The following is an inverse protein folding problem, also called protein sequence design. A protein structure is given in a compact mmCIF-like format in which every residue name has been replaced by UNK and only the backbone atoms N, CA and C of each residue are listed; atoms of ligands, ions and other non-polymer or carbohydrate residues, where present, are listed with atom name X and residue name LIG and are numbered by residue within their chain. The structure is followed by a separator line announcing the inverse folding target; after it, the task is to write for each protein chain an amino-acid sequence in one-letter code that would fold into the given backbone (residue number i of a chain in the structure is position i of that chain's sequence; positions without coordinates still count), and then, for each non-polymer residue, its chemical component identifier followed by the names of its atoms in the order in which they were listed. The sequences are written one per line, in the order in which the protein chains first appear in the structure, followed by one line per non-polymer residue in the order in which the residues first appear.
data_IF_263484239329
#
_entry.id   IF_263484239329
#
_cell.length_a   1.000
_cell.length_b   1.000
_cell.length_c   1.000
_cell.angle_alpha   90.00
_cell.angle_beta   90.00
_cell.angle_gamma   90.00
#
_symmetry.space_group_name_H-M   'P 1'
#
loop_
_entity.id
_entity.type
_entity.pdbx_description
1 polymer ?
#
# COMPACT_ATOMS: atom_id res chain seq x y z
N UNK A 1 54.14 40.98 -4.00
CA UNK A 1 54.76 40.87 -2.84
C UNK A 1 53.72 41.18 -2.04
N UNK A 2 53.79 40.45 -0.60
CA UNK A 2 52.93 40.61 0.55
C UNK A 2 52.16 39.66 0.73
N UNK A 3 52.82 38.11 1.28
CA UNK A 3 52.26 36.95 2.31
C UNK A 3 51.78 37.42 3.53
N UNK A 4 50.93 37.68 4.10
CA UNK A 4 50.36 37.58 5.75
C UNK A 4 49.80 36.34 5.78
N UNK A 5 50.45 35.30 6.85
CA UNK A 5 50.21 34.51 7.82
C UNK A 5 48.56 34.57 8.46
N UNK A 6 47.85 33.72 9.06
CA UNK A 6 47.58 33.31 10.40
C UNK A 6 46.34 32.54 9.97
N UNK A 7 45.90 31.34 10.31
CA UNK A 7 46.65 30.30 12.43
C UNK A 7 45.76 29.31 12.29
N UNK A 8 46.15 28.63 12.93
CA UNK A 8 45.92 27.05 12.99
C UNK A 8 45.32 26.95 14.30
N UNK A 9 44.43 26.35 14.77
CA UNK A 9 44.42 26.30 16.61
C UNK A 9 44.34 24.89 16.35
N UNK A 10 45.52 24.75 18.04
CA UNK A 10 45.95 23.82 18.81
C UNK A 10 44.96 22.31 19.39
N UNK A 11 45.90 21.08 19.12
CA UNK A 11 45.40 20.02 19.51
C UNK A 11 44.54 20.14 21.42
N UNK A 12 43.87 19.91 21.89
CA UNK A 12 43.14 19.48 23.22
C UNK A 12 43.36 18.06 23.23
N UNK A 13 44.32 17.46 23.84
CA UNK A 13 44.35 16.08 24.25
C UNK A 13 43.07 16.16 25.76
N UNK A 14 42.34 15.25 25.74
CA UNK A 14 41.78 14.31 26.96
C UNK A 14 41.38 12.61 26.50
N UNK A 15 42.57 12.14 27.37
CA UNK A 15 42.48 11.42 28.72
C UNK A 15 41.62 10.14 28.42
N UNK A 16 42.69 9.34 28.30
CA UNK A 16 42.78 7.52 28.73
C UNK A 16 42.04 7.64 30.26
N UNK A 17 40.93 7.14 30.60
CA UNK A 17 40.97 6.10 31.70
C UNK A 17 40.86 4.68 31.54
N UNK A 18 41.39 4.06 32.67
CA UNK A 18 41.27 2.52 32.95
C UNK A 18 41.05 2.05 33.66
N UNK A 19 40.22 0.78 33.83
CA UNK A 19 39.78 -0.18 34.43
C UNK A 19 39.06 -0.37 36.03
N UNK A 20 38.18 -1.19 35.85
CA UNK A 20 37.34 -2.10 36.89
C UNK A 20 37.00 -2.86 36.54
N UNK A 21 38.01 -3.91 36.90
CA UNK A 21 37.38 -4.99 37.27
C UNK A 21 36.45 -5.44 38.52
N UNK A 22 35.64 -6.67 38.27
CA UNK A 22 35.15 -6.91 38.98
C UNK A 22 34.91 -8.84 38.90
N UNK A 23 35.59 -9.69 39.32
CA UNK A 23 35.08 -11.17 39.77
C UNK A 23 34.32 -11.48 40.17
N UNK A 24 33.49 -12.22 39.96
CA UNK A 24 33.43 -13.67 41.08
C UNK A 24 31.94 -14.67 40.54
N UNK A 25 32.03 -16.18 40.64
CA UNK A 25 31.41 -17.12 40.83
C UNK A 25 30.08 -17.40 40.37
N UNK A 26 30.60 -18.61 39.71
CA UNK A 26 29.43 -19.49 39.19
C UNK A 26 29.51 -20.18 40.26
N UNK A 27 29.02 -21.18 40.99
CA UNK A 27 28.98 -22.69 40.04
C UNK A 27 27.98 -23.69 39.53
N UNK A 28 27.67 -24.56 38.89
CA UNK A 28 26.36 -25.20 39.02
C UNK A 28 26.14 -26.69 37.87
N UNK A 29 27.23 -27.39 37.92
CA UNK A 29 27.15 -28.50 36.64
C UNK A 29 25.97 -29.13 37.33
N UNK A 30 24.71 -29.96 36.66
CA UNK A 30 24.19 -31.41 36.83
C UNK A 30 25.16 -32.01 35.50
N UNK A 31 24.60 -33.32 36.15
CA UNK A 31 25.31 -34.43 34.74
C UNK A 31 23.83 -34.94 33.90
N UNK A 32 24.16 -36.05 32.97
CA UNK A 32 23.31 -36.17 32.06
C UNK A 32 22.50 -37.71 32.70
N UNK A 33 21.20 -37.54 32.52
CA UNK A 33 20.01 -38.31 32.78
C UNK A 33 19.17 -38.99 31.73
N UNK A 34 19.18 -39.93 31.25
CA UNK A 34 17.84 -40.99 30.52
C UNK A 34 17.31 -40.47 29.60
N UNK A 35 17.92 -41.11 28.38
CA UNK A 35 17.30 -41.40 26.83
C UNK A 35 15.88 -42.33 27.90
N UNK A 36 14.56 -41.90 27.17
CA UNK A 36 13.82 -42.25 26.80
C UNK A 36 13.08 -42.57 25.36
N UNK A 37 13.26 -43.41 24.87
CA UNK A 37 12.36 -43.47 23.69
C UNK A 37 11.59 -43.35 23.67
N UNK A 38 10.92 -42.76 23.01
CA UNK A 38 9.10 -42.36 22.62
C UNK A 38 9.17 -42.65 21.23
N UNK A 39 8.42 -43.67 21.22
CA UNK A 39 8.30 -43.96 19.52
C UNK A 39 6.88 -43.19 19.00
N UNK A 40 7.28 -43.39 17.52
CA UNK A 40 5.82 -42.46 16.95
C UNK A 40 4.10 -42.42 17.07
N UNK A 41 3.74 -42.20 18.41
CA UNK A 41 1.86 -42.57 18.09
C UNK A 41 1.68 -41.31 16.79
N UNK A 42 1.07 -41.88 15.62
CA UNK A 42 0.27 -41.36 14.62
C UNK A 42 0.04 -40.60 15.09
N UNK A 43 -0.25 -39.08 15.32
CA UNK A 43 -1.32 -38.55 15.59
C UNK A 43 -2.05 -37.85 14.27
N UNK A 44 -3.38 -37.56 14.29
CA UNK A 44 -4.21 -37.64 13.53
C UNK A 44 -4.29 -36.21 13.22
N UNK A 45 -4.38 -35.76 11.85
CA UNK A 45 -3.74 -34.66 10.94
C UNK A 45 -5.53 -33.86 11.55
N UNK A 46 -6.16 -33.87 12.45
CA UNK A 46 -6.95 -32.78 13.13
C UNK A 46 -6.88 -32.14 14.23
N UNK A 47 -5.58 -33.19 15.65
CA UNK A 47 -5.22 -32.09 15.87
C UNK A 47 -4.16 -30.91 15.90
N UNK A 48 -3.59 -31.16 14.77
CA UNK A 48 -2.75 -29.87 14.23
C UNK A 48 -2.93 -28.66 13.61
N UNK A 49 -4.73 -28.54 13.19
CA UNK A 49 -5.43 -27.78 12.55
C UNK A 49 -5.80 -27.12 13.92
N UNK A 50 -6.14 -27.27 14.97
CA UNK A 50 -6.95 -26.48 16.01
C UNK A 50 -6.03 -25.75 16.73
N UNK A 51 -4.64 -25.98 16.77
CA UNK A 51 -2.98 -25.65 17.40
C UNK A 51 -2.51 -23.78 16.79
N UNK A 52 -3.16 -24.49 15.49
CA UNK A 52 -2.76 -22.96 14.40
C UNK A 52 -4.13 -21.81 14.44
N UNK A 53 -4.90 -22.39 14.40
CA UNK A 53 -6.56 -21.73 14.30
C UNK A 53 -6.76 -20.77 15.06
N UNK A 54 -6.54 -21.21 16.32
CA UNK A 54 -6.39 -20.37 18.12
C UNK A 54 -5.81 -19.23 17.93
N UNK A 55 -4.59 -19.08 17.47
CA UNK A 55 -3.84 -17.17 17.35
C UNK A 55 -4.51 -16.62 16.11
N UNK A 56 -5.28 -16.79 15.99
CA UNK A 56 -5.67 -15.87 14.52
C UNK A 56 -7.01 -15.26 14.24
N UNK A 57 -8.39 -15.62 15.10
CA UNK A 57 -9.46 -15.66 15.13
C UNK A 57 -10.29 -15.13 16.57
N UNK A 58 -10.19 -13.47 16.88
CA UNK A 58 -11.49 -12.84 17.72
C UNK A 58 -12.53 -12.41 16.68
N UNK A 59 -13.75 -13.82 16.47
CA UNK A 59 -14.65 -12.40 16.05
C UNK A 59 -15.61 -13.36 14.86
N UNK A 60 -15.55 -14.57 15.65
CA UNK A 60 -16.64 -15.46 14.91
C UNK A 60 -17.15 -16.64 16.01
N UNK A 61 -18.31 -15.81 17.40
CA UNK A 61 -18.84 -16.66 17.52
C UNK A 61 -20.30 -16.20 17.68
N UNK A 62 -21.10 -16.29 16.86
CA UNK A 62 -23.13 -16.06 17.09
C UNK A 62 -23.80 -16.22 15.75
N UNK A 63 -23.63 -16.85 14.97
CA UNK A 63 -24.71 -17.58 14.19
C UNK A 63 -25.06 -18.81 14.10
N UNK A 64 -26.42 -19.11 15.04
CA UNK A 64 -26.95 -20.29 15.18
C UNK A 64 -27.74 -20.30 13.42
N UNK A 65 -28.34 -21.17 13.12
CA UNK A 65 -29.14 -21.61 11.68
C UNK A 65 -30.22 -21.95 12.59
N UNK A 66 -31.46 -21.74 12.00
CA UNK A 66 -32.73 -22.56 12.36
C UNK A 66 -33.65 -22.14 10.92
N UNK A 67 -34.67 -23.14 10.54
CA UNK A 67 -34.70 -23.21 9.05
C UNK A 67 -35.85 -22.58 8.58
N UNK A 68 -36.07 -22.30 7.44
CA UNK A 68 -37.79 -21.57 6.75
C UNK A 68 -38.90 -21.98 7.19
N UNK A 69 -40.15 -21.48 7.16
CA UNK A 69 -41.28 -21.81 7.02
C UNK A 69 -41.96 -20.82 6.04
N UNK A 70 -42.80 -21.65 5.11
CA UNK A 70 -43.57 -21.17 3.95
C UNK A 70 -44.73 -19.63 3.95
N UNK A 71 -45.46 -19.49 2.87
CA UNK A 71 -46.60 -18.70 2.48
C UNK A 71 -46.67 -17.05 2.93
N UNK A 72 -47.60 -16.24 1.79
CA UNK A 72 -48.12 -16.95 0.51
C UNK A 72 -48.91 -15.15 0.18
N UNK A 73 -49.10 -14.90 -0.84
CA UNK A 73 -49.78 -13.85 -1.44
C UNK A 73 -50.34 -12.45 -0.54
N UNK A 74 -50.62 -11.43 -1.67
CA UNK A 74 -51.25 -10.99 -2.35
C UNK A 74 -50.75 -9.47 -3.33
N UNK A 75 -51.56 -9.33 -4.52
CA UNK A 75 -51.71 -8.19 -5.10
C UNK A 75 -52.54 -7.34 -4.90
N UNK A 76 -52.09 -5.91 -4.97
CA UNK A 76 -52.37 -4.83 -5.75
C UNK A 76 -53.20 -3.94 -5.73
N UNK A 77 -54.06 -2.54 -6.12
CA UNK A 77 -53.26 -1.73 -7.44
C UNK A 77 -53.48 -0.59 -6.83
N UNK A 78 -52.79 0.51 -8.16
CA UNK A 78 -53.07 1.56 -8.70
C UNK A 78 -53.81 2.58 -8.26
N UNK A 79 -53.55 4.02 -8.37
CA UNK A 79 -54.18 5.48 -8.59
C UNK A 79 -53.57 6.20 -8.22
N UNK A 80 -53.34 7.22 -9.16
CA UNK A 80 -53.79 8.31 -10.12
C UNK A 80 -53.16 10.24 -9.48
N UNK A 81 -53.10 10.74 -10.14
CA UNK A 81 -52.71 12.08 -10.00
C UNK A 81 -54.13 13.28 -10.23
N UNK A 82 -53.39 14.16 -9.87
CA UNK A 82 -53.80 15.77 -10.61
C UNK A 82 -53.24 16.68 -10.46
N UNK A 83 -53.17 17.47 -11.23
CA UNK A 83 -52.36 19.20 -11.72
C UNK A 83 -53.17 20.19 -11.18
N UNK A 84 -52.56 21.15 -10.18
CA UNK A 84 -52.67 22.42 -10.76
C UNK A 84 -51.79 23.28 -9.85
N UNK A 85 -51.75 24.49 -10.39
CA UNK A 85 -51.45 25.66 -9.91
C UNK A 85 -49.90 26.64 -9.50
N UNK A 86 -49.50 26.97 -9.98
CA UNK A 86 -49.16 28.75 -9.24
C UNK A 86 -47.39 28.88 -9.02
N UNK A 87 -46.98 29.48 -10.32
CA UNK A 87 -45.59 30.61 -9.64
C UNK A 87 -44.66 30.78 -8.47
N UNK A 88 -44.04 31.03 -8.28
CA UNK A 88 -42.85 31.91 -7.56
C UNK A 88 -42.27 30.24 -6.64
N UNK A 89 -41.28 30.10 -6.97
CA UNK A 89 -39.56 29.49 -6.36
C UNK A 89 -38.75 29.17 -7.98
N UNK A 90 -38.35 30.65 -8.12
CA UNK A 90 -36.92 30.21 -9.06
C UNK A 90 -35.36 30.76 -8.71
N UNK A 91 -34.83 29.73 -7.76
CA UNK A 91 -33.57 29.64 -7.17
C UNK A 91 -33.39 28.76 -6.31
N UNK A 92 -33.64 28.08 -5.75
CA UNK A 92 -33.52 27.38 -4.87
C UNK A 92 -33.45 25.67 -5.38
N UNK A 93 -34.41 25.74 -6.31
CA UNK A 93 -34.46 24.75 -7.08
C UNK A 93 -33.61 23.78 -8.53
N UNK A 94 -32.43 24.27 -8.55
CA UNK A 94 -31.40 24.53 -9.46
C UNK A 94 -30.57 23.32 -8.97
N UNK A 95 -30.27 23.22 -7.35
CA UNK A 95 -29.28 22.56 -7.04
C UNK A 95 -29.95 20.80 -6.32
N UNK A 96 -31.31 20.72 -6.24
CA UNK A 96 -31.61 19.39 -5.73
C UNK A 96 -31.91 17.90 -6.55
N UNK A 97 -31.15 18.48 -8.18
CA UNK A 97 -31.48 17.88 -9.31
C UNK A 97 -30.67 17.14 -9.48
N UNK A 98 -29.42 17.85 -8.83
CA UNK A 98 -27.54 17.41 -9.32
C UNK A 98 -27.21 16.08 -8.43
N UNK A 99 -28.06 16.18 -7.15
CA UNK A 99 -27.18 14.73 -5.89
C UNK A 99 -27.35 13.24 -6.47
N UNK A 100 -28.35 12.94 -7.26
CA UNK A 100 -28.42 11.62 -7.09
C UNK A 100 -27.93 10.58 -8.46
N UNK A 101 -27.07 11.49 -9.10
CA UNK A 101 -26.41 10.98 -10.24
C UNK A 101 -25.20 10.59 -9.94
N UNK A 102 -24.42 10.92 -8.98
CA UNK A 102 -23.32 11.41 -8.98
C UNK A 102 -22.20 9.83 -8.11
N UNK A 103 -23.06 9.44 -8.01
CA UNK A 103 -22.84 7.95 -7.16
C UNK A 103 -21.50 6.62 -7.45
N UNK A 104 -21.71 6.69 -9.11
CA UNK A 104 -20.97 5.95 -10.04
C UNK A 104 -20.71 6.66 -11.21
N UNK A 105 -19.46 7.28 -11.18
CA UNK A 105 -18.55 7.91 -12.38
C UNK A 105 -17.52 8.50 -11.89
N UNK A 106 -16.40 8.66 -11.96
CA UNK A 106 -15.33 9.93 -12.27
C UNK A 106 -13.97 9.35 -11.30
N UNK A 107 -12.49 8.54 -11.88
CA UNK A 107 -11.93 8.98 -11.42
C UNK A 107 -11.16 10.12 -12.37
N UNK A 108 -11.54 10.58 -12.66
CA UNK A 108 -10.99 11.23 -14.15
C UNK A 108 -11.91 12.84 -14.32
N UNK A 109 -12.79 13.14 -13.14
CA UNK A 109 -13.55 14.71 -13.59
C UNK A 109 -12.34 16.13 -13.04
N UNK A 110 -12.06 16.81 -14.27
CA UNK A 110 -11.52 17.84 -13.68
C UNK A 110 -12.32 18.71 -12.65
N UNK A 111 -11.47 19.21 -11.79
CA UNK A 111 -12.44 19.70 -10.76
C UNK A 111 -12.89 21.09 -10.84
N UNK A 112 -14.07 21.16 -11.33
CA UNK A 112 -14.95 22.60 -11.52
C UNK A 112 -14.50 23.06 -10.35
N UNK A 113 -13.66 24.57 -9.61
CA UNK A 113 -13.53 24.99 -8.45
C UNK A 113 -14.89 25.80 -8.43
N UNK A 114 -15.95 25.68 -7.78
CA UNK A 114 -16.44 26.48 -7.19
C UNK A 114 -16.42 27.21 -6.06
N UNK A 115 -16.70 28.75 -4.96
CA UNK A 115 -15.98 28.43 -4.00
C UNK A 115 -17.70 27.33 -2.99
N UNK A 116 -16.96 27.09 -1.85
CA UNK A 116 -17.78 25.69 -1.44
C UNK A 116 -16.83 24.63 -0.39
N UNK A 117 -16.88 23.83 -0.41
CA UNK A 117 -16.56 22.52 0.71
C UNK A 117 -16.06 21.68 -0.09
N UNK A 118 -14.76 21.00 0.43
CA UNK A 118 -13.89 19.98 -0.35
C UNK A 118 -13.41 18.82 0.15
N UNK A 119 -14.10 17.75 -0.11
CA UNK A 119 -13.26 16.54 1.30
C UNK A 119 -12.46 15.95 -0.05
N UNK A 120 -11.32 16.12 0.30
CA UNK A 120 -10.15 15.25 -0.45
C UNK A 120 -9.87 13.48 0.45
N UNK A 121 -10.17 12.58 0.28
CA UNK A 121 -10.47 11.37 1.25
C UNK A 121 -9.76 10.66 1.06
N UNK A 122 -9.48 9.31 1.35
CA UNK A 122 -9.01 7.84 0.76
C UNK A 122 -9.84 6.88 0.99
N UNK A 123 -10.36 6.21 0.02
CA UNK A 123 -11.13 4.74 -0.15
C UNK A 123 -11.06 3.91 0.89
N UNK A 124 -10.34 2.86 0.26
CA UNK A 124 -9.78 1.93 0.72
C UNK A 124 -8.15 2.05 1.29
N UNK A 125 -7.29 2.96 0.47
CA UNK A 125 -5.96 2.93 0.76
C UNK A 125 -5.81 4.86 0.76
N UNK A 126 -5.15 5.79 1.34
CA UNK A 126 -4.85 6.57 0.97
C UNK A 126 -3.53 7.34 -0.01
N UNK A 127 -4.02 7.66 -0.54
CA UNK A 127 -2.54 8.29 -1.46
C UNK A 127 -2.25 9.62 -1.04
N UNK A 128 -1.26 9.77 -0.53
CA UNK A 128 -0.73 11.04 0.18
C UNK A 128 -0.44 12.24 -1.33
N UNK A 129 0.39 11.51 -1.88
CA UNK A 129 0.62 12.23 -3.37
C UNK A 129 -0.58 12.56 -4.01
N UNK A 130 -1.12 11.54 -4.69
CA UNK A 130 -2.35 12.27 -5.23
C UNK A 130 -3.45 13.15 -4.48
N UNK A 131 -3.24 13.12 -3.20
CA UNK A 131 -4.27 14.42 -2.54
C UNK A 131 -3.97 15.69 -2.42
N UNK A 132 -2.19 15.50 -2.31
CA UNK A 132 -1.89 16.50 -2.49
C UNK A 132 -2.02 17.44 -3.89
N UNK A 133 -2.27 16.72 -4.75
CA UNK A 133 -2.04 17.08 -5.90
C UNK A 133 -3.82 17.61 -6.47
N UNK A 134 -4.78 16.88 -5.67
CA UNK A 134 -6.05 17.37 -6.22
C UNK A 134 -6.34 18.48 -4.95
N UNK A 135 -5.83 18.78 -3.59
CA UNK A 135 -5.66 20.17 -3.21
C UNK A 135 -5.02 21.38 -4.19
N UNK A 136 -4.06 20.93 -4.50
CA UNK A 136 -3.33 22.06 -5.10
C UNK A 136 -4.27 22.43 -6.33
N UNK A 137 -4.72 21.69 -7.25
CA UNK A 137 -5.75 21.89 -8.41
C UNK A 137 -6.96 22.88 -7.57
N UNK A 138 -7.29 22.46 -6.45
CA UNK A 138 -8.30 23.20 -5.88
C UNK A 138 -8.11 24.49 -5.46
N UNK A 139 -6.90 24.61 -4.40
CA UNK A 139 -6.67 26.01 -3.99
C UNK A 139 -6.13 26.51 -5.36
N UNK A 140 -5.83 26.57 -6.38
CA UNK A 140 -5.32 27.16 -7.57
C UNK A 140 -6.22 28.08 -8.28
N UNK A 141 -7.00 27.05 -8.12
CA UNK A 141 -8.46 27.39 -9.07
C UNK A 141 -9.23 28.18 -8.39
N UNK A 142 -9.30 28.09 -6.79
CA UNK A 142 -9.95 28.99 -5.59
C UNK A 142 -9.68 30.66 -5.96
N UNK A 143 -8.19 30.26 -5.46
CA UNK A 143 -7.54 31.63 -5.11
C UNK A 143 -6.35 32.18 -6.43
N UNK A 144 -6.10 31.43 -7.51
CA UNK A 144 -5.28 32.15 -8.36
C UNK A 144 -3.38 31.90 -8.27
N UNK A 145 -2.94 32.81 -8.31
CA UNK A 145 -1.53 33.17 -8.17
C UNK A 145 -1.13 33.70 -6.86
N UNK A 146 -1.95 34.63 -6.13
CA UNK A 146 -1.91 34.88 -5.28
C UNK A 146 -1.97 34.81 -3.78
N UNK A 147 -0.71 33.76 -3.35
CA UNK A 147 -0.97 32.71 -2.36
C UNK A 147 -0.93 33.05 -1.18
N UNK A 148 0.02 34.03 -0.62
CA UNK A 148 0.59 34.50 0.67
C UNK A 148 -0.79 34.89 1.73
N UNK A 149 -1.54 35.36 1.76
CA UNK A 149 -2.45 35.91 2.28
C UNK A 149 -3.64 35.41 2.06
N UNK A 150 -3.92 34.55 0.94
CA UNK A 150 -5.67 33.77 0.89
C UNK A 150 -5.46 32.21 0.97
N UNK A 151 -4.53 32.03 1.81
CA UNK A 151 -4.68 30.09 2.15
C UNK A 151 -3.86 30.18 3.41
N UNK A 152 -4.77 29.50 4.51
CA UNK A 152 -4.54 29.09 5.22
C UNK A 152 -4.28 27.66 5.34
N UNK A 153 -3.44 26.76 6.20
CA UNK A 153 -3.41 25.42 6.16
C UNK A 153 -3.54 24.97 7.87
N UNK A 154 -4.38 24.26 8.29
CA UNK A 154 -4.92 23.88 9.65
C UNK A 154 -3.72 22.42 9.34
N UNK A 155 -3.94 21.51 10.56
CA UNK A 155 -3.54 20.40 11.34
C UNK A 155 -4.47 19.74 11.98
N UNK A 156 -5.38 19.20 11.70
CA UNK A 156 -6.18 18.57 12.67
C UNK A 156 -6.15 17.58 13.36
N UNK A 157 -5.14 17.26 13.88
CA UNK A 157 -4.85 16.48 15.16
C UNK A 157 -4.61 17.51 16.14
N UNK A 158 -4.09 18.98 15.55
CA UNK A 158 -3.90 19.83 17.28
C UNK A 158 -5.09 20.54 16.63
N UNK A 159 -6.36 20.78 15.78
CA UNK A 159 -7.11 21.49 15.84
C UNK A 159 -8.71 21.10 16.17
N UNK A 160 -9.66 21.40 15.98
CA UNK A 160 -11.21 20.88 16.40
C UNK A 160 -11.84 21.64 15.14
N UNK A 161 -13.12 20.66 15.02
CA UNK A 161 -14.10 21.75 13.69
C UNK A 161 -14.81 22.89 13.86
N UNK A 162 -15.01 23.70 15.24
CA UNK A 162 -14.87 24.50 15.56
C UNK A 162 -13.94 26.24 15.22
N UNK A 163 -12.59 25.63 15.13
CA UNK A 163 -11.49 26.72 14.63
C UNK A 163 -11.45 26.56 13.06
N UNK A 164 -11.93 25.40 12.55
CA UNK A 164 -11.57 25.27 11.38
C UNK A 164 -13.57 26.28 10.73
N UNK A 165 -14.05 26.01 10.88
CA UNK A 165 -15.63 27.22 10.86
C UNK A 165 -15.26 28.26 11.26
N UNK A 166 -14.71 28.63 12.11
CA UNK A 166 -14.08 30.53 12.44
C UNK A 166 -12.90 30.34 11.15
N UNK A 167 -12.45 29.85 10.78
CA UNK A 167 -11.19 29.92 9.88
C UNK A 167 -12.13 30.37 8.61
N UNK A 168 -12.98 29.58 7.86
CA UNK A 168 -13.76 29.53 7.38
C UNK A 168 -14.79 30.26 6.86
N UNK A 169 -15.76 31.09 8.11
CA UNK A 169 -16.04 32.72 8.08
C UNK A 169 -15.36 33.85 7.88
N UNK A 170 -13.83 33.49 8.32
CA UNK A 170 -12.93 34.41 8.07
C UNK A 170 -12.77 34.70 6.48
N UNK A 171 -13.30 35.95 5.98
CA UNK A 171 -12.76 36.15 4.96
C UNK A 171 -11.46 36.75 4.95
N UNK A 172 -10.79 36.98 3.68
CA UNK A 172 -9.73 37.18 3.33
C UNK A 172 -9.74 39.14 3.49
N UNK A 173 -8.87 39.64 3.97
CA UNK A 173 -8.83 41.62 3.72
C UNK A 173 -8.23 41.96 2.49
N UNK A 174 -7.07 40.91 1.70
CA UNK A 174 -6.52 41.63 0.74
C UNK A 174 -6.65 40.54 -0.46
N UNK A 175 -7.24 39.59 -0.25
CA UNK A 175 -7.35 38.65 -1.39
C UNK A 175 -8.73 38.31 -1.81
N UNK A 176 -9.75 38.23 -2.87
CA UNK A 176 -10.98 38.25 -3.21
C UNK A 176 -11.41 37.01 -2.72
N UNK A 177 -10.72 36.18 -2.84
CA UNK A 177 -11.20 34.68 -2.54
C UNK A 177 -9.61 33.69 -1.55
N UNK A 178 -10.17 33.11 -0.85
CA UNK A 178 -9.54 32.34 0.65
C UNK A 178 -9.51 30.69 0.33
N UNK A 179 -8.34 29.70 0.64
CA UNK A 179 -8.52 28.75 0.79
C UNK A 179 -8.36 28.60 2.28
N UNK A 180 -8.80 27.25 2.75
CA UNK A 180 -8.58 26.90 4.43
C UNK A 180 -8.36 25.61 3.74
N UNK A 181 -6.99 25.00 4.36
CA UNK A 181 -6.67 23.60 3.63
C UNK A 181 -6.59 22.73 5.34
N UNK A 182 -7.28 21.84 5.59
CA UNK A 182 -7.39 21.13 6.79
C UNK A 182 -6.84 19.26 6.51
N UNK A 183 -5.27 19.45 6.90
CA UNK A 183 -4.89 18.27 6.20
C UNK A 183 -5.09 17.07 8.01
N UNK A 184 -5.19 16.03 7.30
CA UNK A 184 -5.60 15.01 8.73
C UNK A 184 -6.76 15.48 9.39
N UNK A 185 -7.82 15.44 8.45
CA UNK A 185 -9.48 15.83 8.86
C UNK A 185 -10.15 14.74 9.82
N UNK A 186 -9.70 13.49 9.61
CA UNK A 186 -10.17 12.61 10.43
C UNK A 186 -9.86 12.54 12.10
N UNK A 187 -9.00 13.09 12.29
CA UNK A 187 -8.19 12.75 13.72
C UNK A 187 -8.94 14.72 14.56
N UNK A 188 -9.87 15.27 12.88
CA UNK A 188 -10.23 16.60 14.39
C UNK A 188 -11.10 15.82 15.51
N UNK A 189 -10.91 16.99 16.21
CA UNK A 189 -11.53 16.94 17.74
C UNK A 189 -13.37 17.69 17.25
N UNK A 190 -13.83 17.11 18.39
CA UNK A 190 -15.59 17.38 18.24
C UNK A 190 -16.45 16.73 17.76
N UNK A 191 -17.02 16.64 17.75
CA UNK A 191 -18.95 15.99 17.18
C UNK A 191 -19.03 16.72 15.75
N UNK A 192 -18.35 17.79 15.41
CA UNK A 192 -18.58 18.72 14.19
C UNK A 192 -20.01 19.23 13.54
N UNK A 193 -20.87 19.30 14.77
CA UNK A 193 -21.80 20.35 14.37
C UNK A 193 -21.93 21.44 13.91
N UNK A 194 -20.88 22.52 14.03
CA UNK A 194 -20.40 23.24 13.61
C UNK A 194 -20.05 23.76 11.74
N UNK A 195 -19.51 22.47 11.54
CA UNK A 195 -19.45 22.39 10.06
C UNK A 195 -20.39 22.09 9.82
N UNK A 196 -21.33 20.97 10.02
CA UNK A 196 -22.87 20.71 9.56
C UNK A 196 -23.53 21.80 9.41
N UNK A 197 -23.67 22.41 10.56
CA UNK A 197 -24.72 23.76 10.99
C UNK A 197 -23.97 24.67 8.90
N UNK A 198 -22.45 25.25 9.02
CA UNK A 198 -22.07 25.86 8.14
C UNK A 198 -21.98 25.34 6.66
N UNK A 199 -21.74 23.88 6.38
CA UNK A 199 -22.43 23.52 4.92
C UNK A 199 -24.26 23.72 4.59
N UNK A 200 -24.63 24.26 5.73
CA UNK A 200 -25.96 25.07 4.92
C UNK A 200 -25.85 25.98 3.99
N UNK A 201 -25.06 27.54 4.34
CA UNK A 201 -24.73 28.41 3.83
C UNK A 201 -22.79 28.36 4.16
N UNK A 202 -22.44 28.00 3.45
CA UNK A 202 -20.86 27.88 3.00
C UNK A 202 -20.45 29.54 2.76
N UNK A 203 -19.34 30.15 3.10
CA UNK A 203 -19.11 31.24 2.54
C UNK A 203 -18.73 31.49 1.00
N UNK A 204 -19.51 32.19 0.14
CA UNK A 204 -19.11 32.34 -1.13
C UNK A 204 -17.37 32.74 -1.93
N UNK A 205 -16.76 33.01 -0.91
CA UNK A 205 -15.70 33.12 -1.40
C UNK A 205 -14.42 32.66 -0.72
N UNK A 206 -14.93 31.48 0.40
CA UNK A 206 -13.70 30.63 0.90
C UNK A 206 -13.88 28.85 0.17
N UNK A 207 -12.67 28.25 -0.47
CA UNK A 207 -12.84 27.34 -0.32
C UNK A 207 -12.30 26.69 0.94
N UNK A 208 -12.98 25.96 1.68
CA UNK A 208 -12.73 24.81 2.51
C UNK A 208 -12.16 23.26 1.91
N UNK A 209 -11.20 23.19 2.09
CA UNK A 209 -10.04 21.83 1.78
C UNK A 209 -10.28 21.04 2.87
N UNK A 210 -10.68 19.63 3.25
CA UNK A 210 -10.29 19.02 3.99
C UNK A 210 -10.23 17.70 3.56
N UNK A 211 -8.62 17.31 3.89
CA UNK A 211 -7.95 16.28 3.62
C UNK A 211 -7.44 14.89 4.85
N UNK A 212 -8.41 14.13 4.27
CA UNK A 212 -8.65 12.93 5.62
C UNK A 212 -8.08 11.50 4.87
N UNK A 213 -7.32 10.61 5.55
CA UNK A 213 -6.85 9.04 5.42
C UNK A 213 -8.32 8.37 5.00
N UNK A 214 -8.95 8.85 5.56
CA UNK A 214 -10.40 7.78 5.83
C UNK A 214 -11.69 8.95 6.12
N UNK A 215 -12.98 8.70 5.57
CA UNK A 215 -14.34 9.15 6.25
C UNK A 215 -14.53 8.37 7.13
N UNK A 216 -15.01 8.64 8.88
CA UNK A 216 -16.01 7.97 9.58
C UNK A 216 -17.13 8.11 9.16
N UNK A 217 -18.12 7.01 8.60
CA UNK A 217 -19.13 7.28 7.84
C UNK A 217 -20.12 7.25 9.29
N UNK A 218 -19.40 6.80 10.64
CA UNK A 218 -20.49 6.80 11.16
C UNK A 218 -20.62 7.97 12.14
N UNK A 219 -19.59 9.27 12.00
CA UNK A 219 -19.78 10.50 12.80
C UNK A 219 -20.70 11.03 11.73
N UNK A 220 -21.87 11.87 12.31
CA UNK A 220 -22.71 13.17 11.27
C UNK A 220 -21.74 13.85 10.51
N UNK A 221 -20.98 14.55 10.94
CA UNK A 221 -20.16 15.76 9.96
C UNK A 221 -20.02 14.95 8.67
N UNK A 222 -19.37 13.66 8.52
CA UNK A 222 -19.08 12.97 7.71
C UNK A 222 -20.40 12.57 6.55
N UNK A 223 -21.35 12.42 7.33
CA UNK A 223 -22.52 12.29 6.02
C UNK A 223 -22.90 13.13 5.69
N UNK A 224 -22.61 14.50 6.27
CA UNK A 224 -23.12 15.75 5.95
C UNK A 224 -22.26 16.00 5.21
N UNK A 225 -21.15 16.34 4.90
CA UNK A 225 -19.76 16.66 3.80
C UNK A 225 -20.31 15.42 2.80
N UNK A 226 -20.48 13.92 2.83
CA UNK A 226 -20.58 13.24 1.85
C UNK A 226 -21.79 13.65 0.65
N UNK A 227 -22.74 14.12 1.54
CA UNK A 227 -24.03 15.02 0.97
C UNK A 227 -24.27 16.10 0.43
N UNK A 228 -23.36 17.07 0.72
CA UNK A 228 -23.23 18.65 0.65
C UNK A 228 -21.95 18.93 -0.06
N UNK A 229 -20.83 18.00 0.64
CA UNK A 229 -19.52 18.98 -0.27
C UNK A 229 -18.94 18.08 -1.72
N UNK A 230 -18.00 18.28 -2.38
CA UNK A 230 -17.30 18.06 -3.56
C UNK A 230 -16.29 16.72 -2.65
N UNK A 231 -16.79 15.94 -2.80
CA UNK A 231 -15.54 14.58 -2.35
C UNK A 231 -14.99 14.45 -3.50
N UNK A 232 -13.97 14.16 -3.18
CA UNK A 232 -12.81 13.26 -4.35
C UNK A 232 -11.77 12.20 -3.54
N UNK A 233 -11.66 11.09 -4.52
CA UNK A 233 -11.03 9.91 -3.63
C UNK A 233 -9.68 10.55 -4.05
N UNK A 234 -8.73 10.27 -3.24
CA UNK A 234 -7.62 9.67 -3.63
C UNK A 234 -6.95 8.30 -2.84
N UNK A 235 -7.13 7.60 -3.93
CA UNK A 235 -6.43 6.06 -3.66
C UNK A 235 -5.13 5.57 -4.98
N UNK A 236 -4.40 5.09 -4.54
CA UNK A 236 -3.83 4.00 -4.87
C UNK A 236 -3.94 3.72 -6.76
N UNK A 237 -3.53 4.34 -7.78
CA UNK A 237 -3.79 3.79 -8.87
C UNK A 237 -4.13 2.41 -9.03
N UNK A 238 -4.42 1.59 -9.71
CA UNK A 238 -4.03 0.23 -10.75
C UNK A 238 -3.44 0.57 -11.41
N UNK A 239 -2.68 -0.37 -11.95
CA UNK A 239 -1.41 -0.83 -13.46
C UNK A 239 -1.94 0.18 -14.23
N UNK A 240 -2.76 -0.41 -15.32
CA UNK A 240 -3.73 0.11 -16.38
C UNK A 240 -3.63 1.76 -16.24
N UNK A 241 -4.69 2.23 -14.98
CA UNK A 241 -4.69 3.89 -15.18
C UNK A 241 -3.39 4.17 -14.42
N UNK A 242 -2.15 3.58 -13.67
CA UNK A 242 -1.11 4.22 -13.31
C UNK A 242 -0.13 4.46 -14.19
N UNK A 243 -0.45 3.28 -15.85
CA UNK A 243 0.73 3.57 -17.05
C UNK A 243 0.44 4.87 -17.66
N UNK A 244 -1.70 5.21 -17.72
CA UNK A 244 -2.01 5.96 -18.63
C UNK A 244 -1.47 7.27 -17.79
N UNK A 245 -1.94 7.63 -16.37
CA UNK A 245 -1.02 8.63 -15.50
C UNK A 245 -0.29 9.38 -15.87
N UNK A 246 0.92 8.38 -16.02
CA UNK A 246 2.69 8.45 -16.04
C UNK A 246 2.58 9.26 -17.61
N UNK A 247 1.69 8.08 -18.76
CA UNK A 247 1.65 8.91 -20.15
C UNK A 247 1.09 10.57 -20.52
N UNK A 248 0.09 10.48 -19.26
CA UNK A 248 -0.39 11.64 -19.41
C UNK A 248 0.82 12.82 -18.85
N UNK A 249 1.33 12.46 -17.95
CA UNK A 249 2.69 13.40 -16.80
C UNK A 249 3.89 13.64 -18.19
N UNK A 250 4.16 12.84 -18.81
CA UNK A 250 4.61 12.64 -20.05
C UNK A 250 4.51 13.60 -21.05
N UNK A 251 3.20 13.64 -21.47
CA UNK A 251 3.24 14.91 -22.07
C UNK A 251 2.71 16.56 -21.52
N UNK A 252 2.57 16.19 -20.48
CA UNK A 252 2.45 17.31 -19.65
C UNK A 252 3.69 18.07 -19.46
N UNK A 253 4.88 16.91 -19.25
CA UNK A 253 6.20 17.54 -18.98
C UNK A 253 6.95 17.44 -20.49
N UNK A 254 6.31 17.75 -22.26
CA UNK A 254 6.49 18.06 -22.89
C UNK A 254 7.52 16.95 -23.68
N UNK A 255 7.32 16.02 -22.59
CA UNK A 255 8.68 14.47 -22.67
C UNK A 255 8.09 13.82 -23.85
N UNK A 256 8.95 12.75 -24.84
CA UNK A 256 8.66 11.81 -25.44
C UNK A 256 9.16 10.76 -25.00
N UNK A 257 8.68 9.44 -24.43
CA UNK A 257 8.90 8.54 -24.14
C UNK A 257 8.64 7.58 -24.63
N UNK A 258 8.86 6.69 -25.42
CA UNK A 258 7.91 5.32 -26.07
C UNK A 258 7.14 4.70 -25.00
N UNK A 259 5.93 3.92 -25.61
CA UNK A 259 4.88 2.87 -24.65
C UNK A 259 6.08 1.96 -24.42
N UNK A 260 6.77 1.43 -24.69
CA UNK A 260 7.96 0.31 -24.25
C UNK A 260 8.61 1.09 -22.90
N UNK A 261 9.32 2.39 -23.15
CA UNK A 261 9.69 3.13 -22.03
C UNK A 261 8.77 3.70 -21.11
N UNK A 262 7.64 4.05 -21.07
CA UNK A 262 6.73 3.82 -19.81
C UNK A 262 6.53 2.81 -19.35
N UNK A 263 6.35 1.54 -20.24
CA UNK A 263 6.24 0.41 -19.37
C UNK A 263 7.54 -0.17 -18.53
N UNK A 264 8.49 0.25 -18.73
CA UNK A 264 9.90 -0.42 -18.35
C UNK A 264 9.73 0.83 -16.99
N UNK A 265 9.18 2.15 -17.25
CA UNK A 265 9.57 3.01 -15.67
C UNK A 265 8.76 2.57 -14.83
N UNK A 266 6.86 2.50 -15.41
CA UNK A 266 6.41 1.27 -14.25
C UNK A 266 6.95 -0.09 -13.83
N UNK A 267 7.34 -1.03 -14.47
CA UNK A 267 7.83 -2.32 -14.04
C UNK A 267 9.21 -2.10 -13.18
N UNK A 268 9.93 -1.18 -13.18
CA UNK A 268 10.59 -0.44 -12.45
C UNK A 268 10.92 -0.60 -11.13
N UNK A 269 9.88 1.03 -10.79
CA UNK A 269 9.14 1.86 -10.27
C UNK A 269 8.31 0.92 -9.29
N UNK A 270 7.62 0.73 -9.91
CA UNK A 270 6.40 -0.12 -9.31
C UNK A 270 5.35 1.28 -9.34
N UNK A 271 4.33 1.18 -7.76
CA UNK A 271 2.69 1.93 -7.90
C UNK A 271 3.19 2.83 -7.12
N UNK A 272 4.05 3.37 -6.93
CA UNK A 272 4.50 4.20 -5.88
C UNK A 272 4.52 5.88 -6.79
N UNK A 273 3.82 6.59 -6.88
CA UNK A 273 3.32 7.49 -8.18
C UNK A 273 4.56 8.63 -7.59
N UNK A 274 4.34 9.20 -6.26
CA UNK A 274 5.76 9.81 -5.71
C UNK A 274 6.95 9.98 -6.32
N UNK A 275 7.43 8.41 -6.15
CA UNK A 275 8.67 8.02 -7.15
C UNK A 275 8.83 7.98 -8.59
N UNK A 276 7.51 7.57 -9.07
CA UNK A 276 7.35 7.65 -10.61
C UNK A 276 7.68 9.25 -11.31
N UNK A 277 7.08 9.84 -10.21
CA UNK A 277 7.39 11.50 -11.07
C UNK A 277 8.62 12.07 -10.69
N UNK A 278 9.32 11.76 -9.68
CA UNK A 278 10.52 11.87 -9.39
C UNK A 278 11.50 11.05 -10.53
N UNK A 279 11.13 9.98 -10.77
CA UNK A 279 11.85 9.39 -11.94
C UNK A 279 11.66 10.09 -13.13
N UNK A 280 10.37 10.50 -13.57
CA UNK A 280 10.12 11.50 -14.56
C UNK A 280 10.77 12.38 -14.98
N UNK A 281 11.54 13.48 -13.57
CA UNK A 281 12.25 14.27 -13.82
C UNK A 281 13.87 14.29 -13.84
N UNK A 282 13.94 12.87 -13.73
CA UNK A 282 15.30 12.83 -14.24
C UNK A 282 15.64 12.28 -15.56
N UNK A 283 14.19 11.61 -16.13
CA UNK A 283 14.28 11.44 -17.62
C UNK A 283 14.48 12.93 -18.24
N UNK A 284 13.61 13.85 -17.66
CA UNK A 284 13.41 15.35 -17.98
C UNK A 284 14.59 15.84 -18.15
N UNK A 285 15.70 15.83 -16.98
CA UNK A 285 16.92 16.66 -17.19
C UNK A 285 17.69 15.33 -18.03
N UNK A 286 17.34 14.28 -18.51
CA UNK A 286 18.25 13.66 -19.55
C UNK A 286 18.07 13.91 -20.35
N UNK A 287 16.57 14.02 -21.33
CA UNK A 287 16.50 14.19 -22.54
C UNK A 287 17.09 15.14 -23.30
N UNK A 288 17.27 15.30 -24.40
CA UNK A 288 17.94 15.85 -25.55
C UNK A 288 16.50 16.42 -26.24
N UNK A 289 16.53 17.51 -26.52
CA UNK A 289 15.91 18.66 -27.12
C UNK A 289 15.51 17.91 -28.49
N UNK A 290 14.16 17.23 -28.43
CA UNK A 290 12.96 16.84 -29.81
C UNK A 290 13.25 15.53 -30.11
N UNK A 291 14.38 14.87 -29.12
CA UNK A 291 14.17 12.97 -28.71
C UNK A 291 13.14 12.34 -28.03
N UNK A 292 12.71 11.03 -28.54
CA UNK A 292 11.58 10.25 -27.92
C UNK A 292 12.91 8.76 -27.18
N UNK A 293 12.72 8.96 -25.74
CA UNK A 293 13.07 7.93 -25.11
C UNK A 293 13.00 6.68 -25.25
N UNK A 294 13.79 6.12 -25.34
CA UNK A 294 13.20 4.59 -25.82
C UNK A 294 13.78 3.61 -24.30
N UNK A 295 13.10 1.92 -24.26
CA UNK A 295 13.06 1.44 -23.02
C UNK A 295 14.63 1.31 -22.38
N UNK A 296 15.55 1.41 -23.56
CA UNK A 296 16.81 1.31 -23.03
C UNK A 296 17.25 2.35 -22.35
N UNK A 297 17.48 3.65 -22.70
CA UNK A 297 17.84 4.92 -22.35
C UNK A 297 16.64 5.30 -21.13
N UNK A 298 15.75 4.85 -21.07
CA UNK A 298 15.05 4.96 -19.70
C UNK A 298 15.71 4.21 -18.60
N UNK A 299 15.91 2.66 -19.07
CA UNK A 299 16.66 1.78 -18.14
C UNK A 299 17.88 2.49 -17.87
N UNK A 300 18.70 2.81 -18.43
CA UNK A 300 19.92 3.57 -18.19
C UNK A 300 20.47 5.01 -17.63
N UNK A 301 18.83 5.63 -17.66
CA UNK A 301 18.84 6.63 -16.64
C UNK A 301 18.10 6.24 -15.22
N UNK A 302 17.81 5.55 -15.13
CA UNK A 302 17.28 4.49 -13.76
C UNK A 302 18.23 3.60 -13.39
N UNK A 303 19.45 3.74 -14.05
CA UNK A 303 20.73 3.17 -13.65
C UNK A 303 20.79 1.68 -12.95
N UNK A 304 21.51 1.05 -13.07
CA UNK A 304 21.70 -0.71 -12.60
C UNK A 304 21.35 -0.27 -11.00
N UNK A 305 21.92 0.69 -10.38
CA UNK A 305 21.47 0.46 -8.49
C UNK A 305 19.97 1.21 -8.52
N UNK A 306 18.95 0.24 -8.88
CA UNK A 306 17.70 0.85 -8.69
C UNK A 306 17.02 -0.23 -7.76
N UNK A 307 17.14 -1.17 -6.84
CA UNK A 307 16.15 -1.51 -5.93
C UNK A 307 15.07 -3.00 -6.90
N UNK A 308 15.45 -3.71 -7.15
CA UNK A 308 15.32 -4.72 -8.05
C UNK A 308 14.20 -4.76 -6.93
N UNK A 309 12.65 -4.76 -7.25
CA UNK A 309 11.83 -4.63 -6.52
C UNK A 309 12.03 -6.31 -5.40
N UNK A 310 12.13 -6.31 -3.95
CA UNK A 310 11.89 -7.82 -3.30
C UNK A 310 10.46 -8.30 -3.96
N UNK A 311 9.55 -7.72 -4.41
CA UNK A 311 8.91 -8.39 -4.94
C UNK A 311 9.18 -9.22 -5.85
N UNK A 312 9.96 -8.71 -6.95
CA UNK A 312 10.69 -10.15 -8.15
C UNK A 312 11.22 -10.72 -7.63
N UNK A 313 12.07 -10.95 -6.43
CA UNK A 313 13.03 -11.86 -6.01
C UNK A 313 11.21 -13.18 -5.36
N UNK A 314 10.41 -12.22 -4.43
CA UNK A 314 9.55 -13.00 -3.51
C UNK A 314 9.11 -13.84 -5.01
N UNK A 315 7.95 -13.31 -6.02
CA UNK A 315 7.68 -13.62 -7.06
C UNK A 315 8.27 -14.91 -7.88
N UNK A 316 9.61 -14.80 -8.26
CA UNK A 316 10.65 -15.88 -8.87
C UNK A 316 10.93 -16.74 -7.89
N UNK A 317 10.75 -16.58 -6.63
CA UNK A 317 10.80 -18.01 -5.86
C UNK A 317 9.80 -18.65 -5.42
N UNK A 318 8.26 -18.19 -5.36
CA UNK A 318 6.86 -18.57 -5.77
C UNK A 318 6.85 -19.33 -6.74
N UNK A 319 7.40 -19.11 -7.86
CA UNK A 319 7.45 -19.39 -9.19
C UNK A 319 8.19 -20.86 -9.18
N UNK A 320 9.42 -21.28 -8.19
CA UNK A 320 10.51 -21.94 -8.14
C UNK A 320 11.49 -21.89 -10.03
N UNK A 321 11.23 -20.60 -9.52
CA UNK A 321 12.49 -19.84 -11.06
C UNK A 321 13.67 -20.16 -10.37
N UNK A 322 14.55 -21.07 -9.75
CA UNK A 322 15.81 -20.76 -8.96
C UNK A 322 16.77 -19.41 -9.94
N UNK A 323 16.94 -20.06 -11.42
CA UNK A 323 18.08 -19.40 -11.55
C UNK A 323 17.42 -17.72 -11.54
N UNK A 324 16.80 -17.51 -11.65
CA UNK A 324 15.95 -15.70 -11.62
C UNK A 324 16.00 -14.91 -10.45
N UNK A 325 15.37 -16.06 -9.33
CA UNK A 325 15.78 -15.93 -7.96
C UNK A 325 17.03 -15.56 -7.33
N UNK A 326 18.26 -16.58 -7.95
CA UNK A 326 19.64 -16.57 -7.72
C UNK A 326 20.36 -14.89 -7.73
N UNK A 327 19.87 -14.47 -9.46
CA UNK A 327 20.18 -13.36 -9.71
C UNK A 327 19.65 -12.27 -9.00
N UNK A 328 18.46 -12.64 -9.26
CA UNK A 328 17.42 -10.58 -7.96
C UNK A 328 18.12 -11.07 -6.89
N UNK A 329 18.25 -12.23 -6.21
CA UNK A 329 19.26 -11.79 -5.18
C UNK A 329 21.04 -11.50 -5.12
N UNK A 330 21.49 -12.34 -6.02
CA UNK A 330 23.29 -11.43 -6.34
C UNK A 330 22.84 -10.00 -6.41
N UNK A 331 21.94 -9.30 -7.19
CA UNK A 331 21.73 -7.98 -7.67
C UNK A 331 21.12 -7.41 -6.21
N UNK A 332 20.47 -7.93 -5.44
CA UNK A 332 20.29 -7.38 -3.69
C UNK A 332 21.48 -6.78 -3.47
N UNK A 333 22.08 -7.73 -3.15
CA UNK A 333 23.08 -8.01 -2.85
C UNK A 333 24.43 -7.11 -2.71
N UNK A 334 24.88 -7.17 -4.43
CA UNK A 334 25.48 -6.01 -4.58
C UNK A 334 25.00 -4.54 -4.18
N UNK A 335 24.04 -4.38 -4.79
CA UNK A 335 23.22 -2.93 -4.51
C UNK A 335 23.17 -2.38 -2.73
N UNK A 336 23.69 -3.75 -1.75
CA UNK A 336 23.73 -3.27 -0.30
C UNK A 336 22.54 -3.48 0.66
N UNK A 337 21.70 -4.48 -0.51
CA UNK A 337 20.15 -4.44 0.26
C UNK A 337 20.37 -5.35 1.71
N UNK A 338 20.08 -5.44 2.86
CA UNK A 338 20.22 -6.09 3.82
C UNK A 338 19.62 -7.35 4.25
N UNK A 339 20.85 -8.82 4.07
CA UNK A 339 20.79 -9.70 3.89
C UNK A 339 19.48 -10.37 4.81
N UNK A 340 19.10 -10.31 6.26
CA UNK A 340 17.72 -9.92 6.91
C UNK A 340 16.88 -9.46 6.28
N UNK A 341 16.80 -8.51 5.46
CA UNK A 341 15.62 -8.19 4.87
C UNK A 341 15.08 -8.85 3.62
N UNK A 342 16.38 -9.54 2.86
CA UNK A 342 16.32 -10.33 1.61
C UNK A 342 15.36 -11.60 1.99
N UNK A 343 16.14 -12.39 3.50
CA UNK A 343 15.38 -13.35 4.27
C UNK A 343 14.25 -13.02 4.56
N UNK A 344 13.48 -12.34 5.30
CA UNK A 344 12.08 -11.81 5.33
C UNK A 344 11.37 -11.78 4.08
N UNK A 345 12.10 -11.39 2.93
CA UNK A 345 11.20 -11.70 1.29
C UNK A 345 10.66 -12.58 1.00
N UNK A 346 12.01 -13.40 1.22
CA UNK A 346 11.86 -14.99 1.20
C UNK A 346 10.64 -15.89 1.74
N UNK A 347 10.83 -15.04 2.93
CA UNK A 347 10.32 -16.10 3.84
C UNK A 347 8.47 -15.51 3.74
N UNK A 348 8.42 -14.65 3.68
CA UNK A 348 6.77 -13.50 3.27
C UNK A 348 6.02 -14.45 2.22
N UNK A 349 7.50 -14.56 0.78
CA UNK A 349 6.56 -15.57 0.22
C UNK A 349 6.14 -16.92 0.30
N UNK A 350 6.97 -17.68 0.86
CA UNK A 350 6.83 -19.15 0.80
C UNK A 350 5.72 -19.66 1.96
N UNK A 351 5.58 -18.06 2.75
CA UNK A 351 4.07 -18.25 3.80
C UNK A 351 3.50 -18.13 2.70
N UNK A 352 2.92 -17.00 2.00
CA UNK A 352 1.57 -16.75 1.64
C UNK A 352 1.52 -17.75 0.53
N UNK A 353 2.44 -18.70 -0.18
CA UNK A 353 2.24 -19.59 -1.17
C UNK A 353 1.57 -20.87 0.26
N UNK A 354 2.01 -21.07 0.85
CA UNK A 354 1.45 -22.03 1.52
C UNK A 354 0.03 -22.14 2.17
N UNK A 355 -0.18 -20.57 2.46
CA UNK A 355 -1.45 -20.39 2.96
C UNK A 355 -2.68 -20.13 1.69
N UNK A 356 -1.87 -19.92 0.77
CA UNK A 356 -2.80 -20.10 -0.81
C UNK A 356 -3.03 -21.49 -1.01
N UNK A 357 -2.04 -22.57 -0.88
CA UNK A 357 -2.56 -24.11 -0.99
C UNK A 357 -3.54 -24.25 -0.11
N UNK A 358 -3.42 -24.03 1.53
CA UNK A 358 -3.99 -24.08 2.16
C UNK A 358 -5.58 -23.83 2.05
N UNK A 359 -5.85 -22.34 1.99
CA UNK A 359 -6.92 -21.76 1.31
C UNK A 359 -7.97 -22.65 0.26
N UNK A 360 -7.28 -23.23 -1.07
CA UNK A 360 -7.21 -23.77 -2.45
C UNK A 360 -8.04 -24.90 -1.80
N UNK A 361 -7.11 -25.66 -0.81
CA UNK A 361 -7.67 -27.07 0.09
C UNK A 361 -8.50 -26.94 0.45
N UNK A 362 -8.61 -26.00 1.20
CA UNK A 362 -10.55 -25.73 2.09
C UNK A 362 -11.95 -24.79 1.29
N UNK A 363 -10.99 -24.69 -0.40
CA UNK A 363 -12.22 -24.67 -0.74
C UNK A 363 -13.02 -23.09 -0.58
N UNK A 364 -12.15 -22.60 -0.26
CA UNK A 364 -12.70 -20.77 0.57
C UNK A 364 -12.82 -19.96 -0.64
N UNK A 365 -13.57 -19.04 -0.30
CA UNK A 365 -13.91 -17.96 -1.04
C UNK A 365 -13.09 -17.22 -1.76
N UNK A 366 -13.29 -16.33 -2.66
CA UNK A 366 -12.38 -15.44 -3.05
C UNK A 366 -11.69 -14.03 -2.09
N UNK A 367 -13.21 -13.93 -1.45
CA UNK A 367 -13.19 -12.49 -0.55
C UNK A 367 -12.28 -12.87 0.82
N UNK A 368 -12.74 -14.15 1.15
CA UNK A 368 -11.92 -15.06 2.38
C UNK A 368 -10.21 -15.14 2.04
N UNK A 369 -9.92 -15.73 0.78
CA UNK A 369 -8.99 -15.41 0.20
C UNK A 369 -7.67 -14.16 0.43
N UNK A 370 -8.32 -13.29 -0.54
CA UNK A 370 -8.11 -12.07 -0.34
C UNK A 370 -7.40 -11.39 1.24
N UNK A 371 -8.82 -11.67 2.38
CA UNK A 371 -8.54 -11.31 3.62
C UNK A 371 -7.60 -12.14 3.87
N UNK A 372 -7.51 -13.46 4.13
CA UNK A 372 -6.77 -13.85 4.97
C UNK A 372 -5.07 -13.75 4.24
N UNK A 373 -4.65 -13.81 3.13
CA UNK A 373 -2.91 -13.65 2.38
C UNK A 373 -3.12 -11.78 2.63
N UNK A 374 -3.88 -11.11 3.12
CA UNK A 374 -3.69 -9.36 3.32
C UNK A 374 -3.14 -8.80 2.08
N UNK A 375 -4.02 -9.94 0.90
CA UNK A 375 -4.10 -9.32 -0.38
C UNK A 375 -5.24 -8.20 -0.70
N UNK A 376 -5.53 -7.16 -0.05
CA UNK A 376 -6.84 -6.49 0.32
C UNK A 376 -6.50 -5.38 -0.51
N UNK A 377 -7.09 -4.76 -1.66
CA UNK A 377 -7.28 -3.63 -2.34
C UNK A 377 -6.46 -3.89 -3.23
N UNK A 378 -5.41 -3.00 -3.91
CA UNK A 378 -4.68 -2.65 -5.20
C UNK A 378 -4.07 -4.14 -5.51
N UNK A 379 -3.71 -5.04 -4.56
CA UNK A 379 -3.10 -6.03 -4.43
C UNK A 379 -3.80 -7.63 -4.95
N UNK A 380 -4.90 -7.20 -4.93
CA UNK A 380 -6.02 -8.64 -5.72
C UNK A 380 -5.61 -9.29 -6.91
N UNK A 381 -5.44 -8.30 -7.94
CA UNK A 381 -4.68 -9.38 -8.96
C UNK A 381 -3.60 -9.95 -8.70
N UNK A 382 -2.92 -10.23 -7.68
CA UNK A 382 -1.65 -11.31 -7.52
C UNK A 382 -2.29 -12.42 -6.72
N UNK A 383 -3.24 -12.67 -6.43
CA UNK A 383 -3.90 -13.40 -5.98
C UNK A 383 -3.96 -14.99 -6.86
N UNK A 384 -4.46 -14.56 -8.25
CA UNK A 384 -4.30 -15.86 -9.15
C UNK A 384 -3.12 -16.32 -9.33
N UNK A 385 -2.26 -15.09 -9.67
CA UNK A 385 -0.68 -15.83 -9.92
C UNK A 385 -0.11 -16.32 -8.64
N UNK A 386 -0.70 -15.95 -7.44
CA UNK A 386 -0.13 -16.43 -6.25
C UNK A 386 -0.93 -18.49 -6.20
N UNK A 387 -2.04 -18.80 -6.25
CA UNK A 387 -2.56 -19.55 -6.40
C UNK A 387 -1.99 -20.37 -7.84
N UNK A 388 -1.64 -19.91 -8.68
CA UNK A 388 -1.23 -20.72 -10.11
C UNK A 388 0.58 -21.57 -9.22
N UNK A 389 1.13 -20.28 -8.67
CA UNK A 389 2.34 -20.94 -8.29
C UNK A 389 1.90 -21.59 -7.30
N UNK A 390 1.30 -21.41 -6.14
CA UNK A 390 0.63 -22.67 -5.27
C UNK A 390 0.12 -23.95 -5.84
N UNK A 391 0.24 -23.95 -6.91
CA UNK A 391 -0.36 -25.44 -7.67
C UNK A 391 1.19 -26.05 -7.56
N UNK A 392 2.32 -25.24 -8.24
CA UNK A 392 3.33 -25.94 -8.04
C UNK A 392 4.15 -26.26 -7.00
N UNK A 393 3.36 -26.31 -5.68
CA UNK A 393 3.38 -26.50 -4.22
C UNK A 393 2.91 -28.09 -3.41
N UNK A 394 3.38 -28.73 -2.91
CA UNK A 394 2.90 -29.84 -1.91
C UNK A 394 3.26 -28.49 -0.42
N UNK A 395 2.38 -29.26 0.61
CA UNK A 395 2.61 -29.05 1.64
C UNK A 395 4.19 -29.37 2.48
N UNK A 396 4.35 -30.49 2.60
CA UNK A 396 5.82 -30.80 3.00
C UNK A 396 6.77 -30.44 1.73
N UNK A 397 6.99 -30.15 0.93
CA UNK A 397 8.36 -29.32 -0.45
C UNK A 397 7.66 -27.93 0.46
N UNK A 398 6.69 -27.50 1.08
CA UNK A 398 7.24 -25.52 1.49
C UNK A 398 7.95 -25.68 2.83
N UNK A 399 7.35 -26.91 3.41
CA UNK A 399 7.48 -27.46 4.95
C UNK A 399 9.33 -27.23 4.72
N UNK A 400 9.81 -27.88 3.96
CA UNK A 400 11.33 -28.44 4.01
C UNK A 400 11.66 -26.69 3.35
N UNK A 401 11.29 -25.94 2.28
CA UNK A 401 11.56 -24.98 1.40
C UNK A 401 11.76 -23.86 3.40
N UNK A 402 10.78 -23.88 3.95
CA UNK A 402 10.64 -22.63 5.06
C UNK A 402 11.74 -22.89 5.87
N UNK A 403 12.16 -24.11 6.07
CA UNK A 403 12.57 -25.02 7.01
C UNK A 403 14.54 -24.51 6.51
N UNK A 404 14.30 -24.86 4.96
CA UNK A 404 15.78 -24.08 4.79
C UNK A 404 16.25 -22.94 4.88
N UNK A 405 14.80 -21.68 4.74
CA UNK A 405 14.97 -20.62 5.42
C UNK A 405 15.23 -19.93 6.69
N UNK A 406 14.43 -21.11 7.58
CA UNK A 406 15.17 -20.86 8.86
C UNK A 406 16.38 -20.87 9.32
N UNK A 407 16.62 -22.00 9.07
CA UNK A 407 18.40 -22.29 9.24
C UNK A 407 19.25 -21.03 8.64
N UNK A 408 19.28 -20.79 7.00
CA UNK A 408 19.34 -19.75 6.47
C UNK A 408 19.40 -18.00 7.51
N UNK A 409 18.66 -17.84 7.98
CA UNK A 409 18.09 -16.63 9.07
C UNK A 409 18.79 -16.91 10.53
N UNK A 410 18.91 -18.39 11.12
CA UNK A 410 19.95 -18.44 12.32
C UNK A 410 21.38 -17.98 11.95
N UNK A 411 21.68 -18.60 10.50
CA UNK A 411 23.35 -18.69 10.15
C UNK A 411 23.53 -17.32 9.93
N UNK A 412 22.84 -16.37 9.02
CA UNK A 412 23.10 -14.70 9.14
C UNK A 412 23.30 -14.23 10.27
N UNK A 413 22.10 -14.59 10.95
CA UNK A 413 22.31 -13.88 12.63
C UNK A 413 23.43 -14.34 14.12
N UNK A 414 23.93 -15.55 13.21
CA UNK A 414 25.01 -15.80 13.65
C UNK A 414 26.60 -15.31 13.22
N UNK A 415 26.19 -14.52 12.29
CA UNK A 415 27.52 -14.06 11.25
C UNK A 415 28.13 -14.62 10.23
N UNK A 416 27.42 -15.53 10.02
CA UNK A 416 27.72 -16.52 8.76
C UNK A 416 27.98 -15.52 7.44
N UNK A 417 28.66 -15.85 6.52
CA UNK A 417 28.48 -14.70 4.67
C UNK A 417 27.20 -14.78 4.43
N UNK A 418 26.81 -13.89 4.37
CA UNK A 418 25.27 -13.58 3.66
C UNK A 418 25.56 -14.17 2.50
N UNK A 419 25.56 -14.17 1.38
CA UNK A 419 25.55 -14.47 0.05
C UNK A 419 25.69 -16.10 -0.33
N UNK A 420 26.85 -16.73 0.59
CA UNK A 420 26.89 -18.29 0.17
C UNK A 420 25.42 -18.86 0.95
N UNK A 421 24.93 -18.26 2.47
CA UNK A 421 23.91 -18.81 3.17
C UNK A 421 22.57 -18.65 2.37
N UNK A 422 22.47 -17.57 1.91
CA UNK A 422 21.08 -17.14 1.17
C UNK A 422 21.20 -17.86 -0.31
N UNK A 423 22.13 -18.03 -1.43
CA UNK A 423 22.55 -19.18 -2.34
C UNK A 423 21.97 -20.57 -2.20
N UNK A 424 22.79 -20.89 -1.25
CA UNK A 424 22.29 -22.37 -0.66
C UNK A 424 20.99 -22.58 -0.24
N UNK A 425 20.15 -21.49 0.53
CA UNK A 425 18.88 -21.29 1.25
C UNK A 425 17.60 -21.54 -0.46
N UNK A 426 17.85 -20.79 -1.31
CA UNK A 426 17.44 -20.36 -2.67
C UNK A 426 17.65 -21.51 -2.99
N UNK A 427 18.68 -22.00 -3.45
CA UNK A 427 19.02 -23.45 -4.10
C UNK A 427 18.05 -24.67 -3.28
N UNK A 428 18.00 -25.22 -1.97
CA UNK A 428 17.14 -25.83 -1.44
C UNK A 428 15.80 -25.82 -1.36
N UNK A 429 15.25 -24.72 -1.52
CA UNK A 429 13.77 -24.23 -1.38
C UNK A 429 13.32 -24.87 -2.80
N UNK A 430 14.18 -24.57 -4.04
CA UNK A 430 13.47 -24.56 -5.14
C UNK A 430 13.84 -25.83 -5.57
N UNK A 431 14.59 -26.81 -4.64
CA UNK A 431 15.69 -28.41 -5.27
C UNK A 431 14.40 -29.44 -5.04
N UNK A 432 13.72 -29.22 -3.88
CA UNK A 432 13.11 -30.16 -3.71
C UNK A 432 11.86 -30.77 -4.02
N UNK A 433 11.37 -30.80 -5.46
CA UNK A 433 10.62 -31.28 -6.66
C UNK A 433 11.33 -31.98 -7.39
N UNK A 434 12.14 -32.30 -7.51
CA UNK A 434 12.72 -33.93 -8.49
C UNK A 434 13.11 -34.92 -8.15
N UNK A 435 12.84 -35.35 -6.50
CA UNK A 435 13.48 -36.37 -6.17
C UNK A 435 12.34 -37.64 -6.49
N UNK A 436 11.41 -37.75 -7.12
CA UNK A 436 10.36 -38.33 -7.44
C UNK A 436 10.00 -38.85 -8.76
N UNK A 437 10.93 -38.68 -9.94
CA UNK A 437 11.35 -39.61 -10.83
C UNK A 437 12.60 -40.22 -11.35
N UNK A 438 12.92 -41.39 -10.55
CA UNK A 438 14.41 -41.91 -10.72
C UNK A 438 13.67 -42.80 -12.24
N UNK A 439 14.41 -42.68 -13.35
CA UNK A 439 14.37 -43.69 -14.35
C UNK A 439 13.83 -45.23 -14.16
N UNK A 440 13.27 -45.95 -14.23
CA UNK A 440 12.78 -47.11 -14.51
C UNK A 440 13.98 -47.76 -14.83
N UNK A 441 15.05 -47.95 -14.32
CA UNK A 441 16.06 -48.97 -15.26
C UNK A 441 15.08 -50.40 -15.48
N UNK A 442 15.72 -49.88 -17.15
CA UNK A 442 15.04 -51.13 -18.15
C UNK A 442 15.79 -52.30 -17.96
N UNK A 443 14.52 -53.32 -17.81
CA UNK A 443 14.60 -54.81 -17.26
C UNK A 443 15.71 -55.20 -18.12
N UNK A 444 16.50 -55.92 -17.42
CA UNK A 444 17.62 -56.58 -18.17
C UNK A 444 17.05 -57.57 -18.92
N UNK A 445 17.60 -57.91 -20.13
CA UNK A 445 17.06 -59.12 -20.79
C UNK A 445 18.06 -60.32 -20.28
N UNK A 446 17.00 -61.26 -19.87
CA UNK A 446 17.65 -62.54 -19.00
C UNK A 446 17.62 -63.49 -20.02
N UNK A 447 18.89 -64.02 -20.78
CA UNK A 447 18.31 -65.32 -21.47
C UNK A 447 17.82 -66.22 -21.99
#
# INVERSE_FOLDING_TARGET
MGQRRVLLPRRVRRRRQRAGLLRSRGPGHRPPGDVLRAEPRRRDARGFLESNAARYAPHLKSISVSPRSVDRAQRGPAGAAPRSGGAQQSSARRWKKCSAARAEHQQSGVVKASPGVYAVVGGKAFDSYLAEQVVEKIVSAAVGTDRADAVEVLRGDETGWGRVVEAARTGSLFAPRRAVVVRGADALKGEGAEMQAYLEAPAPDVAVVLVAARMDKRKAVWKAISERASVTVAEPLKEGALRRRVADEVRQRQLRVSDDGIAELVERVGPDLRRLMGELEKLEAFAGAGDTLTAEEVAAVLGRGRARPLYKLGDALAERRAADALNFMEELLDEGEDALRILGTLHRSLRQVRGALGLKTARASREQMLSALKLNGPFAFKLNGLLDAAAGWSDPELGRALAALERADARVKSGSEPRSTLTSAVMEACGGGKEGKRPRSAGRTGR
#
